data_IF_596346870233
#
_entry.id   IF_596346870233
#
_cell.length_a   1.000
_cell.length_b   1.000
_cell.length_c   1.000
_cell.angle_alpha   90.00
_cell.angle_beta   90.00
_cell.angle_gamma   90.00
#
_symmetry.space_group_name_H-M   'P 1'
#
loop_
_entity.id
_entity.type
_entity.pdbx_description
1 polymer ?
#
# COMPACT_ATOMS: atom_id res chain seq x y z
N UNK A 1 -58.72 -29.09 -60.92
CA UNK A 1 -57.35 -28.34 -61.34
C UNK A 1 -56.59 -27.84 -59.57
N UNK A 2 -56.43 -28.64 -58.78
CA UNK A 2 -55.90 -28.05 -57.15
C UNK A 2 -54.89 -28.77 -57.07
N UNK A 3 -54.11 -28.64 -57.67
CA UNK A 3 -52.29 -29.12 -57.58
C UNK A 3 -51.82 -27.73 -57.93
N UNK A 4 -51.53 -26.59 -57.36
CA UNK A 4 -50.50 -25.68 -57.32
C UNK A 4 -49.93 -24.83 -56.08
N UNK A 5 -51.03 -24.62 -54.94
CA UNK A 5 -50.63 -23.84 -53.92
C UNK A 5 -49.56 -24.97 -52.93
N UNK A 6 -49.66 -26.37 -53.20
CA UNK A 6 -48.91 -26.54 -52.10
C UNK A 6 -47.27 -27.06 -52.26
N UNK A 7 -47.03 -26.76 -53.60
CA UNK A 7 -45.67 -27.11 -53.81
C UNK A 7 -44.67 -25.43 -53.91
N UNK A 8 -45.42 -24.39 -53.86
CA UNK A 8 -44.69 -23.20 -54.01
C UNK A 8 -44.12 -22.74 -52.89
N UNK A 9 -44.98 -23.35 -51.70
CA UNK A 9 -44.69 -23.09 -49.85
C UNK A 9 -43.47 -23.87 -49.77
N UNK A 10 -43.21 -25.14 -50.64
CA UNK A 10 -42.38 -25.56 -50.33
C UNK A 10 -40.79 -25.51 -50.54
N UNK A 11 -41.02 -24.59 -52.05
CA UNK A 11 -39.71 -24.31 -52.55
C UNK A 11 -39.22 -22.62 -51.98
N UNK A 12 -40.16 -22.05 -51.02
CA UNK A 12 -39.96 -20.53 -50.37
C UNK A 12 -39.28 -21.38 -49.17
N UNK A 13 -38.87 -22.61 -48.53
CA UNK A 13 -38.98 -23.05 -47.42
C UNK A 13 -37.38 -23.03 -47.47
N UNK A 14 -36.62 -23.50 -48.66
CA UNK A 14 -35.36 -23.70 -48.82
C UNK A 14 -34.25 -23.06 -48.95
N UNK A 15 -34.74 -21.29 -49.12
CA UNK A 15 -33.65 -20.54 -48.45
C UNK A 15 -34.22 -19.95 -47.47
N UNK A 16 -34.20 -20.21 -46.32
CA UNK A 16 -33.77 -19.79 -45.30
C UNK A 16 -32.19 -19.61 -45.32
N UNK A 17 -31.95 -18.18 -45.74
CA UNK A 17 -30.37 -18.00 -45.21
C UNK A 17 -30.46 -17.96 -43.64
N UNK A 18 -29.95 -18.53 -43.07
CA UNK A 18 -29.58 -18.98 -41.57
C UNK A 18 -28.65 -17.57 -41.09
N UNK A 19 -29.47 -16.80 -40.90
CA UNK A 19 -28.41 -15.24 -40.41
C UNK A 19 -28.39 -15.57 -39.21
N UNK A 20 -26.66 -15.58 -39.23
CA UNK A 20 -26.00 -16.00 -37.52
C UNK A 20 -26.64 -15.07 -36.69
N UNK A 21 -27.37 -15.96 -35.56
CA UNK A 21 -28.53 -15.43 -34.13
C UNK A 21 -27.07 -14.33 -33.67
N UNK A 22 -27.21 -13.53 -33.73
CA UNK A 22 -26.23 -12.40 -33.38
C UNK A 22 -26.08 -13.37 -31.51
N UNK A 23 -24.92 -14.08 -31.03
CA UNK A 23 -24.97 -14.13 -29.55
C UNK A 23 -25.58 -13.99 -28.42
N UNK A 24 -26.17 -13.82 -28.10
CA UNK A 24 -26.86 -12.94 -27.22
C UNK A 24 -26.14 -12.84 -25.84
N UNK A 25 -24.71 -12.08 -25.46
CA UNK A 25 -23.72 -11.96 -24.55
C UNK A 25 -24.41 -11.61 -23.41
N UNK A 26 -24.13 -12.29 -22.00
CA UNK A 26 -24.80 -11.71 -20.54
C UNK A 26 -23.95 -10.52 -20.18
N UNK A 27 -24.11 -9.47 -19.74
CA UNK A 27 -23.53 -8.09 -19.47
C UNK A 27 -22.34 -8.82 -18.83
N UNK A 28 -22.27 -9.55 -18.39
CA UNK A 28 -20.98 -9.92 -17.76
C UNK A 28 -19.90 -10.62 -18.33
N UNK A 29 -20.02 -11.23 -19.64
CA UNK A 29 -19.32 -11.56 -21.08
C UNK A 29 -19.23 -10.20 -22.00
N UNK A 30 -20.10 -9.52 -21.76
CA UNK A 30 -19.97 -7.83 -22.47
C UNK A 30 -18.76 -7.27 -21.62
N UNK A 31 -18.84 -7.05 -20.86
CA UNK A 31 -17.83 -6.25 -19.48
C UNK A 31 -16.42 -7.30 -19.87
N UNK A 32 -16.34 -7.76 -19.74
CA UNK A 32 -14.90 -9.22 -19.81
C UNK A 32 -14.69 -8.82 -21.20
N UNK A 33 -15.85 -9.03 -22.29
CA UNK A 33 -14.86 -8.96 -23.87
C UNK A 33 -14.53 -6.87 -24.06
N UNK A 34 -14.83 -6.35 -23.23
CA UNK A 34 -14.66 -5.06 -23.53
C UNK A 34 -13.29 -4.94 -23.10
N UNK A 35 -12.51 -5.08 -21.78
CA UNK A 35 -11.42 -5.68 -21.18
C UNK A 35 -10.44 -6.09 -21.52
N UNK A 36 -10.83 -7.65 -22.78
CA UNK A 36 -9.76 -8.19 -24.17
C UNK A 36 -8.81 -6.72 -24.58
N UNK A 37 -7.90 -6.61 -24.46
CA UNK A 37 -6.89 -6.29 -25.24
C UNK A 37 -5.97 -7.53 -26.63
N UNK A 38 -5.81 -6.92 -27.65
CA UNK A 38 -5.25 -7.71 -28.88
C UNK A 38 -3.98 -8.02 -28.46
N UNK A 39 -2.78 -8.72 -28.53
CA UNK A 39 -1.25 -8.37 -28.79
C UNK A 39 -0.78 -7.25 -29.53
N UNK A 40 -1.72 -6.96 -30.75
CA UNK A 40 -1.41 -5.62 -31.33
C UNK A 40 -1.51 -4.76 -31.37
N UNK A 41 -2.39 -4.41 -30.07
CA UNK A 41 -2.45 -3.00 -30.22
C UNK A 41 -2.26 -3.09 -28.41
N UNK A 42 -1.23 -3.83 -27.98
CA UNK A 42 -0.23 -3.34 -26.98
C UNK A 42 1.23 -2.92 -27.04
N UNK A 43 0.86 -1.34 -26.31
CA UNK A 43 2.34 -0.53 -25.93
C UNK A 43 2.80 -0.57 -24.91
N UNK A 44 4.00 -0.77 -24.77
CA UNK A 44 4.61 -0.34 -23.32
C UNK A 44 4.22 0.93 -22.43
N UNK A 45 3.76 0.92 -21.08
CA UNK A 45 3.47 1.85 -20.44
C UNK A 45 4.51 2.76 -20.30
N UNK A 46 4.67 3.64 -20.61
CA UNK A 46 5.65 4.58 -20.05
C UNK A 46 5.49 6.06 -19.43
N UNK A 47 4.20 6.40 -19.00
CA UNK A 47 4.17 7.23 -18.37
C UNK A 47 3.28 6.84 -17.24
N UNK A 48 2.96 7.94 -16.38
CA UNK A 48 2.00 7.11 -14.81
C UNK A 48 1.87 5.87 -14.44
N UNK A 49 2.55 5.33 -14.46
CA UNK A 49 2.49 3.58 -13.88
C UNK A 49 2.63 3.47 -12.46
N UNK A 50 3.55 4.78 -11.40
CA UNK A 50 3.75 5.05 -10.43
C UNK A 50 3.19 6.38 -9.81
N UNK A 51 2.22 6.20 -8.51
CA UNK A 51 1.84 7.18 -6.98
C UNK A 51 3.37 7.63 -6.65
N UNK A 52 4.22 6.91 -6.38
CA UNK A 52 5.49 7.31 -5.60
C UNK A 52 6.20 6.55 -6.31
N UNK A 53 7.68 7.35 -6.91
CA UNK A 53 8.44 6.33 -7.40
C UNK A 53 9.04 5.62 -7.10
N UNK A 54 9.34 4.25 -7.35
CA UNK A 54 9.90 3.38 -6.94
C UNK A 54 9.10 2.76 -5.74
N UNK A 55 7.95 3.32 -5.45
CA UNK A 55 7.63 2.67 -3.96
C UNK A 55 6.04 1.81 -4.33
N UNK A 56 5.35 2.96 -4.97
CA UNK A 56 3.92 2.85 -5.14
C UNK A 56 3.24 2.72 -6.41
N UNK A 57 3.22 1.69 -6.74
CA UNK A 57 2.45 2.32 -8.28
C UNK A 57 0.62 2.71 -8.63
N UNK A 58 0.39 2.51 -9.25
CA UNK A 58 -0.55 3.19 -9.57
C UNK A 58 -1.76 1.50 -10.31
N UNK A 59 -3.36 1.41 -9.35
CA UNK A 59 -4.14 0.18 -9.61
C UNK A 59 -3.57 -1.08 -9.07
N UNK A 60 -2.61 -0.80 -7.75
CA UNK A 60 -2.33 -2.57 -7.17
C UNK A 60 -3.16 -1.77 -6.13
N UNK A 61 -2.88 -3.31 -5.02
CA UNK A 61 -3.17 -3.44 -3.70
C UNK A 61 -1.36 -3.36 -3.17
N UNK A 62 -1.20 -2.93 -1.64
CA UNK A 62 -0.36 -2.53 -1.28
C UNK A 62 -0.78 -3.16 0.28
N UNK A 63 0.36 -3.53 0.92
CA UNK A 63 0.11 -3.77 2.50
C UNK A 63 1.25 -2.73 3.07
N UNK A 64 1.20 -1.35 4.32
CA UNK A 64 1.85 -0.96 5.07
C UNK A 64 1.94 -1.72 6.38
N UNK A 65 2.90 -2.45 7.01
CA UNK A 65 2.76 -3.37 8.02
C UNK A 65 3.95 -3.09 9.12
N UNK A 66 3.67 -3.15 10.49
CA UNK A 66 4.93 -2.66 11.17
C UNK A 66 4.26 -2.64 12.74
N UNK A 67 5.39 -2.92 13.41
CA UNK A 67 5.03 -2.97 15.30
C UNK A 67 3.77 -2.50 15.60
N UNK A 68 2.95 -2.21 16.66
CA UNK A 68 2.19 -1.47 17.43
C UNK A 68 3.44 -0.14 17.53
N UNK A 69 2.89 0.81 17.72
CA UNK A 69 3.72 2.20 17.72
C UNK A 69 5.05 2.64 17.35
N UNK A 70 5.12 2.06 16.06
CA UNK A 70 6.23 1.79 14.95
C UNK A 70 5.85 3.35 14.14
N UNK A 71 4.11 4.10 14.02
CA UNK A 71 4.44 4.92 13.42
C UNK A 71 3.91 4.49 11.87
N UNK A 72 3.32 3.54 11.87
CA UNK A 72 2.61 3.09 10.47
C UNK A 72 1.13 4.47 10.17
N UNK A 73 0.77 4.51 10.83
CA UNK A 73 -0.42 5.50 10.58
C UNK A 73 -0.02 6.95 10.07
N UNK A 74 1.22 7.19 10.91
CA UNK A 74 1.69 8.62 10.30
C UNK A 74 2.68 8.75 8.92
N UNK A 75 3.55 7.54 8.91
CA UNK A 75 3.77 7.05 7.65
C UNK A 75 2.96 7.15 6.31
N UNK A 76 1.81 6.36 6.51
CA UNK A 76 0.45 6.44 5.80
C UNK A 76 0.47 7.16 5.46
N UNK A 77 -0.32 8.14 6.34
CA UNK A 77 -1.03 9.85 5.97
C UNK A 77 0.06 10.73 5.58
N UNK A 78 1.24 10.62 5.64
CA UNK A 78 2.66 11.70 5.33
C UNK A 78 2.58 11.14 3.88
N UNK A 79 2.61 9.68 3.17
CA UNK A 79 2.11 9.32 2.01
C UNK A 79 1.51 10.05 1.22
N UNK A 80 0.00 9.51 2.13
CA UNK A 80 -1.25 10.18 1.47
C UNK A 80 -1.56 11.42 0.83
N UNK A 81 -0.91 12.40 1.98
CA UNK A 81 -1.09 13.72 1.92
C UNK A 81 0.16 14.07 0.62
N UNK A 82 1.25 13.31 0.80
CA UNK A 82 2.20 13.89 -0.65
C UNK A 82 1.58 13.47 -1.62
N UNK A 83 0.87 12.58 -2.00
CA UNK A 83 -0.08 12.45 -3.06
C UNK A 83 -0.99 13.10 -3.20
N UNK A 84 -1.48 13.33 -2.43
CA UNK A 84 -2.98 14.38 -2.42
C UNK A 84 -2.93 15.74 -2.94
N UNK A 85 -1.15 16.12 -2.60
CA UNK A 85 -1.11 17.62 -2.66
C UNK A 85 -0.27 17.42 -3.67
N UNK A 86 0.35 16.50 -4.86
CA UNK A 86 1.22 16.35 -5.88
C UNK A 86 2.42 16.57 -5.58
N UNK A 87 3.31 16.58 -4.16
CA UNK A 87 4.69 17.36 -3.48
C UNK A 87 5.45 15.92 -3.34
N UNK A 88 6.87 16.17 -3.73
CA UNK A 88 7.58 15.22 -3.68
C UNK A 88 7.70 14.29 -2.44
N UNK A 89 7.45 13.24 -2.00
CA UNK A 89 7.42 12.45 -0.85
C UNK A 89 9.51 12.15 -0.81
N UNK A 90 9.78 12.50 0.83
CA UNK A 90 11.05 12.35 0.91
C UNK A 90 12.18 12.68 -0.67
N UNK A 91 11.48 13.28 -1.40
CA UNK A 91 12.55 13.80 -2.14
C UNK A 91 12.36 12.80 -3.43
N UNK A 92 11.38 11.83 -3.26
CA UNK A 92 10.87 10.89 -4.66
C UNK A 92 10.00 12.10 -5.33
N UNK A 93 9.81 11.40 -6.44
CA UNK A 93 9.04 12.10 -7.53
C UNK A 93 7.37 11.09 -7.36
N UNK A 94 6.34 12.31 -6.81
CA UNK A 94 5.20 11.94 -6.71
C UNK A 94 4.27 12.06 -8.22
N UNK A 95 3.48 11.00 -8.42
CA UNK A 95 2.30 11.67 -9.70
C UNK A 95 1.02 11.18 -8.96
N UNK A 96 0.24 12.36 -8.37
CA UNK A 96 -0.52 12.43 -7.09
C UNK A 96 -1.94 12.01 -8.16
N UNK A 97 -2.51 12.49 -7.36
CA UNK A 97 -4.39 12.30 -7.35
C UNK A 97 -5.19 12.46 -6.29
N UNK A 98 -6.13 12.54 -6.13
CA UNK A 98 -7.50 12.32 -4.69
C UNK A 98 -6.94 11.28 -4.62
N UNK A 99 -7.15 10.99 -2.76
CA UNK A 99 -7.04 10.26 -1.88
C UNK A 99 -8.17 10.13 -0.85
N UNK A 100 -8.57 8.83 -0.99
CA UNK A 100 -9.79 8.83 0.44
C UNK A 100 -9.43 7.71 1.19
N UNK A 101 -8.81 8.00 2.30
CA UNK A 101 -8.25 7.82 3.53
C UNK A 101 -9.41 7.31 4.77
N UNK A 102 -10.00 5.91 4.48
CA UNK A 102 -10.55 5.55 5.38
C UNK A 102 -9.52 4.69 6.97
N UNK A 103 -10.21 6.04 7.99
CA UNK A 103 -9.80 5.09 9.27
C UNK A 103 -11.01 4.80 10.42
N UNK A 104 -10.59 3.55 9.78
CA UNK A 104 -11.78 2.13 10.66
C UNK A 104 -11.59 2.16 12.41
N UNK A 105 -10.63 2.49 13.08
CA UNK A 105 -10.42 2.94 14.37
C UNK A 105 -11.28 4.27 14.72
N UNK A 106 -11.83 5.14 14.11
CA UNK A 106 -12.41 6.20 14.23
C UNK A 106 -11.77 7.28 13.74
N UNK A 107 -12.07 8.70 13.88
CA UNK A 107 -11.59 9.77 13.73
C UNK A 107 -10.81 10.97 14.25
N UNK A 108 -10.97 11.26 15.61
CA UNK A 108 -10.42 12.35 16.70
C UNK A 108 -8.97 12.28 16.03
N UNK A 109 -7.87 11.09 16.64
CA UNK A 109 -6.60 10.78 16.52
C UNK A 109 -5.96 11.55 15.12
N UNK A 110 -6.51 11.34 14.17
CA UNK A 110 -6.42 11.27 12.71
C UNK A 110 -6.81 12.79 12.40
N UNK A 111 -7.65 13.51 12.61
CA UNK A 111 -8.10 14.70 12.29
C UNK A 111 -6.87 15.75 12.68
N UNK A 112 -6.63 15.18 13.84
CA UNK A 112 -5.48 16.20 14.81
C UNK A 112 -4.45 15.69 14.57
N UNK A 113 -3.73 14.54 13.10
CA UNK A 113 -2.84 14.20 12.65
C UNK A 113 -2.39 14.94 11.61
N UNK A 114 -3.90 15.22 10.56
CA UNK A 114 -4.14 15.84 9.84
C UNK A 114 -3.80 17.05 9.78
N UNK A 115 -4.53 18.21 10.64
CA UNK A 115 -4.34 19.31 11.42
C UNK A 115 -2.90 19.82 11.57
N UNK A 116 -2.08 18.68 12.22
CA UNK A 116 -0.45 18.95 12.58
C UNK A 116 0.30 19.14 11.14
N UNK A 117 -0.07 18.10 10.14
CA UNK A 117 0.61 17.93 9.14
C UNK A 117 -0.01 19.44 8.00
N UNK A 118 -1.15 19.97 7.85
CA UNK A 118 -1.54 20.87 7.76
C UNK A 118 -0.82 22.29 7.94
N UNK A 119 -1.00 22.44 9.74
CA UNK A 119 0.21 23.39 10.01
C UNK A 119 1.13 23.60 10.09
N UNK A 120 1.93 22.37 9.76
CA UNK A 120 3.45 22.18 9.20
C UNK A 120 4.14 22.50 7.73
N UNK A 121 3.01 21.93 6.93
CA UNK A 121 2.99 22.09 5.60
C UNK A 121 1.81 23.07 5.40
N UNK A 122 1.60 24.35 5.17
CA UNK A 122 0.73 24.76 4.27
C UNK A 122 0.32 24.68 3.27
N UNK A 123 1.52 24.68 2.26
CA UNK A 123 1.32 24.16 1.10
C UNK A 123 0.55 23.03 0.54
N UNK A 124 0.31 22.02 1.73
CA UNK A 124 -0.40 20.83 1.04
C UNK A 124 -1.79 20.77 1.39
N UNK A 125 -2.49 21.97 2.44
CA UNK A 125 -4.03 22.27 3.00
C UNK A 125 -4.38 21.96 2.53
N UNK A 126 -4.72 22.35 1.03
CA UNK A 126 -5.74 22.23 -0.06
C UNK A 126 -5.84 21.09 -0.76
N UNK A 127 -4.80 20.09 -0.44
CA UNK A 127 -4.78 18.76 -1.09
C UNK A 127 -6.05 18.01 -1.42
N UNK A 128 -6.29 17.37 -2.46
CA UNK A 128 -7.50 16.78 -2.77
C UNK A 128 -7.16 15.08 -1.93
N UNK A 129 -7.98 15.39 -0.38
CA UNK A 129 -7.81 14.70 0.72
C UNK A 129 -9.05 14.21 1.22
N UNK A 130 -9.80 13.09 1.54
CA UNK A 130 -11.21 13.13 1.75
C UNK A 130 -10.94 11.96 2.80
N UNK A 131 -11.29 12.08 4.27
CA UNK A 131 -11.43 11.55 5.37
C UNK A 131 -12.58 10.63 5.57
N UNK A 132 -12.31 9.22 5.45
CA UNK A 132 -13.85 8.80 6.16
C UNK A 132 -13.85 8.11 7.56
N UNK A 133 -14.03 8.23 8.64
CA UNK A 133 -13.70 8.30 10.02
C UNK A 133 -14.67 7.01 10.19
N UNK A 134 -15.03 6.18 9.56
CA UNK A 134 -15.83 5.28 9.75
C UNK A 134 -15.31 3.58 9.97
N UNK A 135 -15.33 2.65 10.54
CA UNK A 135 -15.14 1.31 10.28
C UNK A 135 -15.66 0.54 8.65
N UNK A 136 -15.36 -0.06 8.39
CA UNK A 136 -16.10 -1.04 7.29
C UNK A 136 -15.70 -2.39 7.39
N UNK A 137 -16.97 -3.29 7.28
CA UNK A 137 -16.77 -4.69 7.00
C UNK A 137 -16.44 -5.29 5.55
N UNK A 138 -14.91 -4.87 5.36
CA UNK A 138 -14.43 -5.47 4.26
C UNK A 138 -14.19 -7.12 3.93
N UNK A 139 -14.59 -7.90 5.13
CA UNK A 139 -15.04 -9.72 4.61
C UNK A 139 -16.30 -9.80 4.50
N UNK A 140 -17.22 -9.55 4.92
CA UNK A 140 -18.92 -9.02 4.09
C UNK A 140 -19.30 -8.70 3.20
N UNK A 141 -20.27 -8.22 2.70
CA UNK A 141 -20.98 -8.20 1.40
C UNK A 141 -21.42 -6.75 2.01
N UNK A 142 -21.54 -5.51 1.11
CA UNK A 142 -21.95 -4.46 1.18
C UNK A 142 -20.90 -3.08 1.16
N UNK A 143 -20.40 -3.19 1.88
CA UNK A 143 -19.43 -1.96 2.64
C UNK A 143 -18.42 -1.87 1.19
N UNK A 144 -17.82 -2.37 0.86
CA UNK A 144 -17.12 -2.46 -0.51
C UNK A 144 -18.29 -1.69 -1.64
N UNK A 145 -19.21 -2.31 -1.57
CA UNK A 145 -20.04 -1.81 -2.70
C UNK A 145 -20.26 0.01 -2.58
N UNK A 146 -20.86 0.08 -1.17
CA UNK A 146 -21.24 1.04 -0.71
C UNK A 146 -19.75 2.23 -0.90
N UNK A 147 -18.61 1.87 -0.25
CA UNK A 147 -17.55 2.66 -1.14
C UNK A 147 -17.39 3.07 -2.03
N UNK A 148 -17.93 2.45 -3.40
CA UNK A 148 -17.82 2.34 -5.04
C UNK A 148 -19.05 3.32 -4.60
N UNK A 149 -20.16 3.26 -4.44
CA UNK A 149 -21.67 4.09 -4.89
C UNK A 149 -20.98 5.67 -4.03
N UNK A 150 -20.28 5.89 -3.06
CA UNK A 150 -20.17 7.04 -2.76
C UNK A 150 -19.37 7.76 -3.06
N UNK A 151 -18.05 7.46 -4.03
CA UNK A 151 -17.01 7.86 -4.69
C UNK A 151 -17.11 8.95 -5.19
N UNK A 152 -16.56 10.26 -5.34
CA UNK A 152 -16.84 11.13 -5.96
C UNK A 152 -16.58 11.19 -7.62
N UNK A 153 -16.97 11.78 -8.26
CA UNK A 153 -16.97 12.17 -10.12
C UNK A 153 -15.20 12.40 -10.49
N UNK A 154 -14.49 12.50 -9.24
CA UNK A 154 -13.01 12.40 -9.30
C UNK A 154 -12.65 11.64 -8.16
N UNK A 155 -12.31 10.16 -9.09
CA UNK A 155 -11.69 9.34 -8.57
C UNK A 155 -10.49 8.97 -7.60
N UNK A 156 -10.65 8.71 -6.84
CA UNK A 156 -9.22 9.07 -5.92
C UNK A 156 -8.28 7.93 -7.05
N UNK A 157 -7.34 8.55 -6.58
CA UNK A 157 -5.96 7.73 -7.25
C UNK A 157 -5.67 6.77 -6.03
N UNK A 158 -5.53 7.23 -4.59
CA UNK A 158 -5.09 5.63 -3.87
C UNK A 158 -6.18 5.88 -2.52
N UNK A 159 -6.78 4.71 -2.10
CA UNK A 159 -7.57 4.80 -0.90
C UNK A 159 -6.64 4.04 0.29
N UNK A 160 -6.83 4.50 1.27
CA UNK A 160 -6.19 4.09 2.35
C UNK A 160 -7.11 3.13 3.41
N UNK A 161 -7.01 1.98 4.05
CA UNK A 161 -7.36 1.40 4.88
C UNK A 161 -6.85 1.12 6.23
N UNK A 162 -7.11 1.77 7.05
CA UNK A 162 -6.53 1.95 8.41
C UNK A 162 -7.44 1.62 9.24
N UNK A 163 -7.17 0.70 9.88
CA UNK A 163 -6.18 -0.80 9.78
C UNK A 163 -7.38 -2.07 9.42
N UNK A 164 -6.60 -3.22 8.54
CA UNK A 164 -7.05 -4.31 8.26
C UNK A 164 -7.31 -5.05 9.30
N UNK A 165 -6.90 -5.00 10.01
CA UNK A 165 -7.65 -5.86 11.68
C UNK A 165 -9.16 -5.15 12.02
N UNK A 166 -9.39 -3.92 11.69
CA UNK A 166 -10.49 -3.29 11.89
C UNK A 166 -11.58 -3.46 11.01
N UNK A 167 -11.18 -3.59 9.27
CA UNK A 167 -11.74 -3.95 8.48
C UNK A 167 -12.09 -5.34 8.21
N UNK A 168 -11.74 -6.58 8.84
CA UNK A 168 -11.59 -7.72 8.41
C UNK A 168 -13.44 -8.26 9.25
N UNK A 169 -14.44 -7.13 9.77
CA UNK A 169 -15.67 -7.17 10.12
C UNK A 169 -15.48 -8.77 10.92
N UNK A 170 -16.28 -10.02 11.17
CA UNK A 170 -16.40 -11.21 11.53
C UNK A 170 -15.26 -12.23 10.91
N UNK A 171 -14.51 -11.88 10.08
CA UNK A 171 -13.46 -12.89 9.57
C UNK A 171 -11.95 -12.96 10.20
N UNK A 172 -11.24 -13.86 10.32
CA UNK A 172 -10.18 -14.14 11.17
C UNK A 172 -9.22 -13.77 9.73
N UNK A 173 -8.15 -13.21 9.49
CA UNK A 173 -7.28 -12.84 9.00
C UNK A 173 -5.85 -13.84 8.99
N UNK A 174 -6.21 -14.68 9.77
CA UNK A 174 -5.21 -16.39 9.82
C UNK A 174 -5.69 -17.28 9.06
N UNK A 175 -7.14 -17.16 8.17
CA UNK A 175 -8.00 -18.09 7.36
C UNK A 175 -7.22 -17.67 6.16
N UNK A 176 -6.83 -18.81 5.19
CA UNK A 176 -6.85 -18.26 3.62
C UNK A 176 -7.92 -17.86 3.31
N UNK A 177 -9.40 -18.58 3.39
CA UNK A 177 -10.58 -18.19 2.87
C UNK A 177 -10.89 -16.45 3.35
N UNK A 178 -11.28 -16.52 4.23
CA UNK A 178 -11.38 -14.93 4.85
C UNK A 178 -10.62 -13.85 4.77
N UNK A 179 -9.04 -14.04 4.18
CA UNK A 179 -7.94 -13.25 3.57
C UNK A 179 -8.56 -12.75 2.39
N UNK A 180 -9.11 -14.17 1.65
CA UNK A 180 -8.85 -13.79 0.46
C UNK A 180 -10.69 -13.05 0.06
N UNK A 181 -11.50 -13.44 1.02
CA UNK A 181 -12.75 -12.81 1.45
C UNK A 181 -12.26 -11.16 0.87
N UNK A 182 -11.27 -10.69 1.90
CA UNK A 182 -11.28 -9.26 1.95
C UNK A 182 -10.19 -8.84 0.99
N UNK A 183 -9.33 -9.34 0.31
CA UNK A 183 -8.92 -9.17 -0.87
C UNK A 183 -9.85 -8.89 -2.10
N UNK A 184 -10.79 -9.69 -2.49
CA UNK A 184 -11.34 -9.35 -3.32
C UNK A 184 -12.64 -8.40 -3.20
N UNK A 185 -12.51 -7.62 -2.02
CA UNK A 185 -13.64 -6.49 -1.71
C UNK A 185 -12.53 -5.53 -1.57
N UNK A 186 -11.27 -5.70 -1.78
CA UNK A 186 -9.98 -4.36 -2.08
C UNK A 186 -10.23 -4.70 -3.63
N UNK A 187 -10.24 -5.58 -4.30
CA UNK A 187 -10.16 -5.33 -5.34
C UNK A 187 -10.99 -5.18 -6.48
N UNK A 188 -12.54 -4.74 -5.74
CA UNK A 188 -13.67 -4.50 -6.23
C UNK A 188 -13.68 -3.26 -5.95
N UNK A 189 -12.75 -2.41 -5.06
CA UNK A 189 -13.00 -1.06 -4.70
C UNK A 189 -11.71 -0.42 -5.42
N UNK A 190 -10.95 -1.17 -5.93
CA UNK A 190 -9.75 -0.77 -6.94
C UNK A 190 -10.17 -1.14 -8.72
N UNK A 191 -10.87 -2.43 -8.87
CA UNK A 191 -11.50 -1.76 -10.29
C UNK A 191 -12.54 -0.85 -10.19
N UNK A 192 -13.74 -0.49 -9.56
CA UNK A 192 -14.44 0.55 -9.43
C UNK A 192 -13.51 1.73 -9.59
N UNK A 193 -12.45 2.12 -9.25
CA UNK A 193 -11.93 3.84 -9.00
C UNK A 193 -10.16 3.45 -9.47
N UNK A 194 -10.04 2.67 -10.09
CA UNK A 194 -8.65 2.87 -10.87
C UNK A 194 -7.28 3.23 -10.14
N UNK A 195 -7.80 2.89 -8.32
CA UNK A 195 -6.79 3.55 -7.48
C UNK A 195 -6.06 2.49 -7.12
N UNK A 196 -4.52 3.33 -6.49
CA UNK A 196 -3.90 2.14 -5.59
C UNK A 196 -4.86 1.96 -4.24
N UNK A 197 -4.40 0.69 -3.61
CA UNK A 197 -5.61 0.27 -2.22
C UNK A 197 -4.31 0.11 -1.56
N UNK A 198 -4.10 0.81 -0.30
CA UNK A 198 -3.17 0.40 0.58
C UNK A 198 -3.89 0.23 1.71
N UNK A 199 -3.33 -1.20 2.32
CA UNK A 199 -3.78 -1.30 3.61
C UNK A 199 -3.13 -1.24 4.90
N UNK A 200 -3.29 -0.84 5.87
CA UNK A 200 -2.38 -0.93 7.01
C UNK A 200 -2.81 -1.47 8.16
N UNK A 201 -1.47 -2.37 8.30
CA UNK A 201 -1.24 -3.85 9.21
C UNK A 201 -0.20 -3.86 9.98
N UNK A 202 -0.70 -4.78 10.89
CA UNK A 202 0.54 -5.36 12.41
C UNK A 202 1.17 -6.39 11.51
N UNK A 203 2.63 -6.30 12.10
CA UNK A 203 3.34 -7.54 12.12
C UNK A 203 2.85 -8.67 13.08
N UNK A 204 3.26 -10.09 12.61
CA UNK A 204 2.64 -11.50 13.21
C UNK A 204 3.59 -11.23 14.50
N UNK A 205 3.39 -12.23 15.27
CA UNK A 205 4.27 -12.40 16.40
C UNK A 205 5.75 -12.74 16.32
N UNK A 206 6.01 -12.85 15.14
CA UNK A 206 7.77 -12.75 14.75
C UNK A 206 7.74 -11.56 13.76
N UNK A 207 8.51 -11.06 13.99
CA UNK A 207 8.68 -9.68 13.30
C UNK A 207 9.61 -10.19 11.84
N UNK A 208 10.50 -11.03 11.95
CA UNK A 208 11.13 -11.36 10.51
C UNK A 208 9.95 -12.00 9.75
N UNK A 209 9.30 -13.00 10.20
CA UNK A 209 8.24 -13.24 9.22
C UNK A 209 7.14 -12.33 8.42
N UNK A 210 7.46 -11.05 9.08
CA UNK A 210 6.53 -10.37 7.93
C UNK A 210 4.85 -9.63 8.86
N UNK A 211 4.33 -9.92 8.05
CA UNK A 211 3.13 -9.00 8.33
C UNK A 211 1.98 -10.37 8.87
N UNK A 212 1.42 -10.08 9.68
CA UNK A 212 0.69 -10.69 10.33
C UNK A 212 -0.77 -11.29 9.40
N UNK A 213 -1.45 -12.68 9.76
CA UNK A 213 -2.37 -13.42 8.79
C UNK A 213 -1.29 -14.54 8.01
N UNK A 214 -3.05 -14.99 7.45
CA UNK A 214 -2.44 -16.54 6.31
C UNK A 214 -1.70 -15.32 5.14
N UNK A 215 -0.54 -16.52 4.82
CA UNK A 215 0.25 -16.16 3.77
C UNK A 215 -0.49 -16.02 2.38
N UNK A 216 -1.47 -16.49 1.89
CA UNK A 216 -2.47 -15.40 1.38
C UNK A 216 -2.72 -14.30 1.30
N UNK A 217 -2.21 -13.37 2.19
CA UNK A 217 -2.99 -11.91 2.11
C UNK A 217 -1.51 -12.03 1.53
N UNK A 218 -0.21 -11.85 1.56
CA UNK A 218 1.03 -11.44 0.88
C UNK A 218 1.06 -11.86 -0.37
N UNK A 219 0.32 -13.44 -0.56
CA UNK A 219 0.68 -13.94 -1.77
C UNK A 219 -0.23 -12.78 -3.48
N UNK A 220 -1.48 -12.13 -2.57
CA UNK A 220 -2.73 -11.27 -2.86
C UNK A 220 -2.07 -9.81 -3.01
N UNK A 221 -1.05 -9.35 -2.54
CA UNK A 221 -0.44 -8.01 -2.84
C UNK A 221 0.21 -7.76 -3.84
N UNK A 222 0.59 -6.96 -4.22
CA UNK A 222 1.77 -6.32 -5.15
C UNK A 222 2.99 -5.87 -4.51
N UNK A 223 2.88 -5.07 -3.24
CA UNK A 223 3.75 -4.70 -2.70
C UNK A 223 3.49 -4.60 -1.27
N UNK A 224 4.95 -5.05 -0.02
CA UNK A 224 4.56 -5.19 0.92
C UNK A 224 6.08 -3.61 1.28
N UNK A 225 5.50 -2.82 2.31
CA UNK A 225 6.14 -1.79 2.82
C UNK A 225 6.16 -1.94 4.28
N UNK A 226 7.17 -2.37 5.02
CA UNK A 226 7.55 -2.52 6.22
C UNK A 226 8.19 -1.09 6.89
N UNK A 227 7.29 -0.71 8.23
CA UNK A 227 7.47 0.28 8.66
C UNK A 227 8.44 -0.09 10.15
N UNK A 228 9.33 -0.29 10.60
CA UNK A 228 10.30 -0.90 11.50
C UNK A 228 9.90 0.07 13.17
N UNK A 229 10.16 -0.46 14.04
CA UNK A 229 10.29 -0.08 15.28
C UNK A 229 11.81 0.84 15.50
N UNK A 230 12.59 0.86 14.27
CA UNK A 230 14.02 2.07 14.39
C UNK A 230 13.85 2.74 13.31
N UNK A 231 12.21 2.97 12.90
CA UNK A 231 11.65 4.44 11.98
C UNK A 231 12.78 4.28 10.74
N UNK A 232 12.83 3.11 10.31
CA UNK A 232 12.92 2.74 8.75
C UNK A 232 11.69 2.43 7.96
N UNK A 233 11.47 2.97 6.71
CA UNK A 233 10.82 2.13 6.13
C UNK A 233 11.34 1.55 4.84
N UNK A 234 10.83 0.29 4.58
CA UNK A 234 11.52 -0.63 4.30
C UNK A 234 10.56 -1.51 3.25
N UNK A 235 11.20 -1.54 1.81
CA UNK A 235 10.46 -2.65 0.81
C UNK A 235 10.03 -3.91 0.85
N UNK A 236 10.02 -4.61 1.15
CA UNK A 236 9.93 -6.37 1.13
C UNK A 236 9.63 -7.24 0.53
N UNK A 237 8.22 -6.62 -0.56
CA UNK A 237 7.77 -7.27 -2.02
C UNK A 237 7.65 -6.11 -2.96
N UNK A 238 8.30 -5.99 -3.84
CA UNK A 238 7.70 -5.13 -5.19
C UNK A 238 7.47 -6.77 -6.32
N UNK A 239 6.02 -6.51 -6.67
CA UNK A 239 5.58 -7.38 -7.93
C UNK A 239 6.36 -6.97 -9.24
N UNK A 240 6.37 -5.31 -9.77
CA UNK A 240 7.01 -5.12 -11.09
C UNK A 240 8.36 -4.31 -11.20
N UNK A 241 9.09 -3.98 -10.06
CA UNK A 241 9.78 -3.22 -9.74
C UNK A 241 11.06 -3.95 -9.08
N UNK A 242 11.77 -3.41 -8.56
CA UNK A 242 13.65 -3.90 -7.55
C UNK A 242 12.93 -3.21 -6.51
N UNK A 243 12.97 -3.43 -5.20
CA UNK A 243 12.89 -2.88 -4.22
C UNK A 243 13.95 -1.77 -3.80
N UNK A 244 13.34 -0.68 -3.88
CA UNK A 244 14.39 0.56 -2.90
C UNK A 244 15.54 0.60 -1.94
N UNK A 245 16.34 1.30 -1.86
CA UNK A 245 16.58 1.52 -0.68
C UNK A 245 15.80 2.15 0.39
N UNK A 246 16.13 1.60 1.75
CA UNK A 246 15.66 1.91 2.96
C UNK A 246 15.41 3.32 2.68
N UNK A 247 14.20 3.89 3.47
CA UNK A 247 14.45 5.31 3.65
C UNK A 247 13.99 5.56 5.59
N UNK A 248 14.20 6.73 6.16
CA UNK A 248 14.93 6.60 7.31
C UNK A 248 13.53 7.65 7.55
N UNK A 249 13.30 8.13 9.07
CA UNK A 249 12.52 8.55 9.33
C UNK A 249 12.06 9.10 11.10
N UNK A 250 11.56 10.43 11.46
CA UNK A 250 11.52 10.37 12.65
C UNK A 250 10.14 11.26 12.57
N UNK A 251 9.50 11.23 14.09
CA UNK A 251 8.17 11.66 14.18
C UNK A 251 8.81 13.04 15.13
N UNK A 252 8.67 14.17 14.63
CA UNK A 252 8.34 15.42 15.14
C UNK A 252 7.16 15.64 15.79
N UNK A 253 7.23 16.36 16.90
CA UNK A 253 6.18 17.21 17.46
C UNK A 253 5.55 17.86 17.20
N UNK A 254 4.34 18.85 17.01
CA UNK A 254 3.52 19.56 16.22
C UNK A 254 2.43 20.03 17.33
N UNK A 255 2.68 21.42 17.96
CA UNK A 255 1.69 21.52 19.20
C UNK A 255 0.61 22.50 18.65
N UNK A 256 -0.46 22.22 18.48
CA UNK A 256 -2.42 22.11 17.50
C UNK A 256 -2.61 23.49 18.48
N UNK A 257 -2.74 23.43 19.79
CA UNK A 257 -3.36 24.65 20.61
C UNK A 257 -3.70 23.99 21.86
N UNK A 258 -3.91 24.45 22.60
CA UNK A 258 -4.53 23.96 24.04
C UNK A 258 -5.88 23.81 24.66
N UNK A 259 -6.30 22.47 24.77
CA UNK A 259 -7.34 21.77 25.88
C UNK A 259 -8.05 23.04 26.44
N UNK A 260 -9.62 22.60 27.01
CA UNK A 260 -10.66 22.68 28.22
C UNK A 260 -9.37 23.04 28.95
N UNK A 261 -8.51 22.06 29.55
CA UNK A 261 -7.84 22.83 31.00
C UNK A 261 -6.51 23.51 31.12
N UNK A 262 -6.53 23.54 30.00
CA UNK A 262 -4.86 24.59 29.17
C UNK A 262 -4.08 23.61 28.70
N UNK A 263 -4.00 22.67 29.13
CA UNK A 263 -2.88 21.67 28.29
C UNK A 263 -2.51 21.52 27.17
N UNK A 264 -1.20 21.58 26.63
CA UNK A 264 -1.02 21.48 24.88
C UNK A 264 -1.71 20.44 23.99
N UNK A 265 -2.31 20.37 23.43
CA UNK A 265 -3.02 19.57 22.25
C UNK A 265 -1.92 19.26 21.06
N UNK A 266 -0.97 17.90 21.18
CA UNK A 266 -0.10 17.77 20.48
C UNK A 266 -0.53 16.84 19.60
N UNK A 267 0.43 16.55 18.19
CA UNK A 267 0.28 15.22 17.40
C UNK A 267 2.13 15.38 16.30
N UNK A 268 1.92 15.07 15.76
CA UNK A 268 3.57 14.52 14.95
C UNK A 268 3.04 14.64 13.49
N UNK A 269 4.49 14.97 13.55
CA UNK A 269 4.51 15.01 11.41
C UNK A 269 5.91 14.17 11.17
N UNK A 270 5.85 13.32 9.95
CA UNK A 270 6.90 12.72 9.88
C UNK A 270 8.14 13.61 9.43
N UNK A 271 9.16 13.56 9.25
CA UNK A 271 10.58 13.92 9.33
C UNK A 271 11.35 13.50 8.08
N UNK A 272 12.30 13.33 7.23
CA UNK A 272 12.88 12.86 6.81
C UNK A 272 14.14 12.69 7.80
N UNK A 273 15.05 11.30 7.89
CA UNK A 273 15.98 11.37 8.61
C UNK A 273 17.48 10.47 8.34
N UNK A 274 18.13 10.86 8.60
CA UNK A 274 20.01 10.04 8.01
C UNK A 274 19.90 8.70 8.39
N UNK A 275 20.27 7.22 7.55
CA UNK A 275 20.19 6.09 8.03
C UNK A 275 20.97 6.23 9.57
N UNK A 276 20.12 5.50 10.66
CA UNK A 276 21.05 5.46 11.98
C UNK A 276 22.54 4.96 11.75
N UNK A 277 24.01 5.55 12.26
CA UNK A 277 25.36 5.53 12.29
C UNK A 277 25.56 3.59 12.59
N UNK A 278 25.64 3.10 12.00
CA UNK A 278 25.89 1.48 12.81
C UNK A 278 26.70 1.54 13.75
N UNK A 279 25.68 1.14 15.21
CA UNK A 279 26.26 1.02 16.00
C UNK A 279 27.10 -0.06 15.90
N UNK A 280 28.13 -0.12 16.16
CA UNK A 280 29.56 -1.25 16.86
C UNK A 280 28.93 -1.97 17.46
N UNK A 281 28.01 -3.06 17.59
CA UNK A 281 27.65 -4.17 18.43
C UNK A 281 28.94 -4.75 18.89
N UNK A 282 28.70 -4.59 20.17
CA UNK A 282 30.08 -4.98 21.15
C UNK A 282 30.05 -6.63 20.54
N UNK A 283 31.62 -7.06 20.04
CA UNK A 283 31.77 -8.49 19.88
C UNK A 283 31.60 -9.21 21.15
N UNK A 284 30.86 -10.26 20.92
CA UNK A 284 30.24 -10.98 21.58
C UNK A 284 31.06 -12.68 21.70
N UNK A 285 31.80 -12.98 22.48
CA UNK A 285 31.83 -14.68 22.54
C UNK A 285 33.34 -14.98 21.84
N UNK A 286 33.25 -15.77 20.98
CA UNK A 286 34.55 -16.37 20.15
C UNK A 286 34.80 -15.14 19.23
N UNK A 287 34.19 -13.84 18.70
CA UNK A 287 34.58 -12.74 18.00
C UNK A 287 35.34 -11.94 18.69
N UNK A 288 34.98 -12.04 20.20
CA UNK A 288 35.43 -10.90 21.31
C UNK A 288 36.73 -11.39 21.52
N UNK A 289 36.94 -13.01 21.96
CA UNK A 289 38.50 -13.50 21.88
C UNK A 289 39.78 -13.18 21.01
N UNK A 290 38.70 -13.40 19.82
CA UNK A 290 39.77 -13.19 18.27
C UNK A 290 39.88 -11.79 18.31
N UNK A 291 39.39 -11.19 18.42
CA UNK A 291 39.95 -9.56 18.92
C UNK A 291 40.72 -9.44 19.67
N UNK A 292 40.53 -9.87 20.83
CA UNK A 292 41.37 -9.46 22.21
C UNK A 292 42.68 -10.13 21.83
N UNK A 293 42.79 -10.99 21.19
CA UNK A 293 43.79 -12.03 20.51
C UNK A 293 45.27 -10.82 19.73
N UNK A 294 44.00 -10.65 18.84
CA UNK A 294 44.06 -9.62 17.58
C UNK A 294 44.84 -8.25 17.93
N UNK A 295 44.34 -7.60 19.20
CA UNK A 295 44.86 -6.66 20.04
C UNK A 295 46.18 -7.11 20.62
N UNK A 296 46.28 -7.96 21.44
CA UNK A 296 47.34 -8.76 22.12
C UNK A 296 48.68 -9.01 21.07
N UNK A 297 48.32 -9.43 20.14
CA UNK A 297 49.38 -9.50 18.80
C UNK A 297 50.06 -8.22 18.28
N UNK A 298 48.50 -7.37 18.11
CA UNK A 298 49.38 -5.89 17.40
C UNK A 298 50.34 -5.18 18.93
N UNK A 299 49.90 -5.64 19.87
CA UNK A 299 50.38 -4.74 21.03
C UNK A 299 52.53 -5.51 21.29
N UNK A 300 52.43 -6.74 21.09
CA UNK A 300 53.60 -7.49 21.37
C UNK A 300 54.05 -7.65 20.11
N UNK A 301 54.05 -7.22 18.93
CA UNK A 301 54.33 -6.83 17.84
C UNK A 301 55.53 -5.21 18.09
N UNK A 302 54.12 -4.45 18.06
CA UNK A 302 54.80 -3.08 18.49
C UNK A 302 55.68 -2.80 19.63
N UNK A 303 55.89 -3.47 20.73
CA UNK A 303 56.76 -3.70 22.05
C UNK A 303 58.05 -4.28 21.56
N UNK A 304 57.86 -5.18 20.36
CA UNK A 304 59.29 -5.95 19.85
C UNK A 304 59.76 -5.06 19.11
N UNK A 305 58.71 -4.21 18.46
CA UNK A 305 59.90 -3.17 16.84
C UNK A 305 60.34 -2.37 17.82
N UNK A 306 59.79 -1.91 19.61
CA UNK A 306 60.47 -0.62 19.93
C UNK A 306 61.63 -1.33 20.46
N UNK A 307 61.40 -2.74 20.81
CA UNK A 307 62.87 -2.89 21.71
C UNK A 307 63.82 -3.40 20.70
N UNK A 308 63.81 -3.44 19.61
CA UNK A 308 64.74 -3.18 18.03
C UNK A 308 64.96 -1.93 17.91
N UNK A 309 64.59 -1.38 18.30
CA UNK A 309 64.83 0.76 17.73
C UNK A 309 65.89 1.11 18.86
N UNK A 310 66.18 0.45 19.87
CA UNK A 310 67.23 0.66 21.00
C UNK A 310 68.49 0.58 21.53
N UNK A 311 69.52 1.20 20.27
CA UNK A 311 70.76 1.23 20.05
C UNK A 311 71.45 0.47 21.39
#
# INVERSE_FOLDING_TARGET
MARDFQDMDRELAAHRVDFPREKVISARAGEVRRRMVSLASIEPVLANNYMVKGWIDRNCLSMLYGPSNAGKTFVALDIAMHIASGQPWQGLRVNGGPVLYIAAEGGAGIRNRLAAIKRDRPEMANAAFTLLPVGLDLHGQGDAMAVCEIIPDEKPALVVIDTLARSMGAGDENTAKDAAMFVRNCDLIREATGAHVMVIHHTGKDEDRGARGSSALRAAVDNEIQVTADWEIISRKQRDQEPPAPLNFKLRSVTLGLDEDGDPVTSAVVDVAEPPKPARKPLKGKNEVAMQALYDALRDHRSQCRRSMTP
#
